data_IF_673489808791
#
_entry.id   IF_673489808791
#
_cell.length_a   1.000
_cell.length_b   1.000
_cell.length_c   1.000
_cell.angle_alpha   90.00
_cell.angle_beta   90.00
_cell.angle_gamma   90.00
#
_symmetry.space_group_name_H-M   'P 1'
#
loop_
_entity.id
_entity.type
_entity.pdbx_description
1 polymer ?
#
# COMPACT_ATOMS: atom_id res chain seq x y z
N UNK A 1 -0.22 -7.93 16.54
CA UNK A 1 1.11 -8.79 15.40
C UNK A 1 1.04 -7.98 14.38
N UNK A 2 2.40 -8.55 13.30
CA UNK A 2 1.94 -8.22 11.80
C UNK A 2 1.25 -8.75 11.30
N UNK A 3 0.87 -7.95 10.25
CA UNK A 3 0.12 -8.81 9.21
C UNK A 3 0.63 -9.25 8.07
N UNK A 4 -0.18 -10.28 7.82
CA UNK A 4 -0.28 -11.63 6.62
C UNK A 4 -1.25 -12.13 5.83
N UNK A 5 -0.74 -11.95 4.97
CA UNK A 5 -1.98 -12.64 4.12
C UNK A 5 -1.44 -14.09 3.25
N UNK A 6 -1.90 -15.09 2.99
CA UNK A 6 -1.56 -16.08 2.16
C UNK A 6 -0.71 -17.06 2.69
N UNK A 7 0.32 -17.71 2.42
CA UNK A 7 0.60 -18.67 3.21
C UNK A 7 2.75 -19.08 3.07
N UNK A 8 3.35 -19.14 3.71
CA UNK A 8 4.51 -19.09 4.20
C UNK A 8 4.96 -19.69 3.04
N UNK A 9 6.47 -19.53 2.21
CA UNK A 9 7.32 -18.27 2.84
C UNK A 9 6.59 -16.54 2.14
N UNK A 10 6.35 -16.18 3.63
CA UNK A 10 5.77 -14.61 3.26
C UNK A 10 7.11 -13.87 2.73
N UNK A 11 6.68 -13.12 1.18
CA UNK A 11 7.19 -11.78 1.17
C UNK A 11 6.75 -10.08 2.27
N UNK A 12 8.06 -10.35 2.81
CA UNK A 12 8.16 -9.03 3.35
C UNK A 12 7.91 -7.86 2.60
N UNK A 13 7.01 -6.87 3.22
CA UNK A 13 6.31 -6.00 1.80
C UNK A 13 7.38 -4.04 2.70
N UNK A 14 7.34 -4.09 4.01
CA UNK A 14 7.96 -2.91 4.64
C UNK A 14 9.48 -2.93 4.44
N UNK A 15 9.86 -1.81 5.14
CA UNK A 15 10.98 -1.07 4.92
C UNK A 15 12.22 -2.17 5.19
N UNK A 16 12.18 -3.06 6.38
CA UNK A 16 12.88 -4.13 6.26
C UNK A 16 13.02 -5.14 5.90
N UNK A 17 12.46 -5.46 4.45
CA UNK A 17 11.92 -6.61 3.70
C UNK A 17 12.01 -6.00 2.04
N UNK A 18 11.41 -6.33 1.04
CA UNK A 18 11.19 -5.98 -0.39
C UNK A 18 10.92 -4.53 -0.41
N UNK A 19 11.98 -3.54 -0.14
CA UNK A 19 11.99 -2.12 -0.30
C UNK A 19 10.95 -1.68 -1.90
N UNK A 20 10.76 -2.47 -2.80
CA UNK A 20 9.97 -1.80 -3.75
C UNK A 20 8.17 -2.05 -3.58
N UNK A 21 8.11 -2.96 -2.68
CA UNK A 21 6.48 -3.14 -2.10
C UNK A 21 6.59 -2.00 -0.32
N UNK A 22 7.63 -1.27 -0.65
CA UNK A 22 7.31 -0.36 1.01
C UNK A 22 6.71 1.23 0.13
N UNK A 23 5.86 1.46 1.48
CA UNK A 23 4.91 2.74 1.16
C UNK A 23 5.68 3.77 0.85
N UNK A 24 7.21 3.88 1.57
CA UNK A 24 7.88 4.56 2.05
C UNK A 24 9.19 4.71 0.85
N UNK A 25 9.11 3.80 -0.31
CA UNK A 25 10.14 3.66 -1.00
C UNK A 25 9.17 3.31 -2.57
N UNK A 26 7.65 2.87 -2.12
CA UNK A 26 7.18 3.44 -4.07
C UNK A 26 6.59 4.65 -4.36
N UNK A 27 7.42 4.90 -5.20
CA UNK A 27 7.20 6.20 -6.04
C UNK A 27 6.25 6.16 -7.22
N UNK A 28 5.55 6.92 -7.31
CA UNK A 28 4.20 7.06 -8.20
C UNK A 28 4.87 8.60 -9.22
N UNK A 29 5.05 8.43 -10.47
CA UNK A 29 5.54 9.50 -11.22
C UNK A 29 4.20 10.33 -11.27
N UNK A 30 3.01 9.49 -11.78
CA UNK A 30 1.81 10.55 -12.20
C UNK A 30 1.81 11.06 -10.78
N UNK A 31 2.13 11.40 -9.80
CA UNK A 31 2.36 12.10 -8.77
C UNK A 31 3.63 13.49 -8.18
N UNK A 32 4.18 13.05 -9.30
CA UNK A 32 5.32 14.19 -8.95
C UNK A 32 6.38 13.19 -8.33
N UNK A 33 6.48 12.04 -8.42
CA UNK A 33 7.64 11.06 -7.94
C UNK A 33 7.30 11.20 -6.62
N UNK A 34 5.96 11.30 -5.99
CA UNK A 34 6.35 11.83 -4.33
C UNK A 34 6.03 10.18 -3.77
N UNK A 35 6.37 9.83 -2.75
CA UNK A 35 6.11 7.96 -2.37
C UNK A 35 4.94 8.31 -1.77
N UNK A 36 4.47 6.52 -1.95
CA UNK A 36 2.93 6.52 -1.19
C UNK A 36 2.84 6.93 0.00
N UNK A 37 4.00 6.75 1.17
CA UNK A 37 3.63 6.98 2.13
C UNK A 37 3.74 9.00 2.63
N UNK A 38 4.54 9.61 1.53
CA UNK A 38 4.37 10.87 1.68
C UNK A 38 2.65 11.75 1.16
N UNK A 39 3.01 11.19 0.25
CA UNK A 39 1.10 11.55 -0.05
C UNK A 39 0.34 11.38 0.50
N UNK A 40 0.10 9.95 1.43
CA UNK A 40 -0.96 9.70 2.40
C UNK A 40 -0.83 10.49 3.82
N UNK A 41 0.31 10.50 4.30
CA UNK A 41 1.04 11.27 5.26
C UNK A 41 0.31 13.22 5.12
N UNK A 42 0.30 13.52 3.90
CA UNK A 42 -0.09 14.79 3.46
C UNK A 42 -1.61 14.69 3.56
N UNK A 43 -2.19 14.35 3.11
CA UNK A 43 -3.99 14.15 3.25
C UNK A 43 -4.57 14.16 4.22
N UNK A 44 -4.00 13.89 5.50
CA UNK A 44 -4.73 13.57 6.78
C UNK A 44 -5.00 14.84 7.12
N UNK A 45 -6.04 14.83 7.46
CA UNK A 45 -7.10 16.22 8.23
C UNK A 45 -6.88 15.93 9.56
N UNK A 46 -6.96 17.17 10.61
CA UNK A 46 -6.78 16.93 12.19
C UNK A 46 -7.76 18.00 12.32
N UNK A 47 -7.79 17.58 13.85
CA UNK A 47 -9.16 18.19 14.37
C UNK A 47 -8.75 19.61 14.50
N UNK A 48 -7.20 19.87 14.91
CA UNK A 48 -7.40 22.01 14.34
C UNK A 48 -7.26 22.08 13.05
N UNK A 49 -7.63 21.32 12.21
CA UNK A 49 -7.57 21.71 10.42
C UNK A 49 -6.13 21.91 9.98
N UNK A 50 -5.38 21.23 10.93
CA UNK A 50 -3.91 21.39 10.10
C UNK A 50 -3.80 20.09 9.17
N UNK A 51 -3.09 20.25 8.10
CA UNK A 51 -3.24 19.11 6.61
C UNK A 51 -1.60 19.68 5.91
N UNK A 52 -1.59 19.00 4.51
CA UNK A 52 -0.06 18.99 4.21
C UNK A 52 1.22 18.62 4.94
N UNK A 53 0.81 18.16 6.19
CA UNK A 53 2.01 17.94 6.72
C UNK A 53 2.83 17.02 6.58
N UNK A 54 4.53 17.25 6.65
CA UNK A 54 4.94 16.18 6.52
C UNK A 54 4.89 14.62 7.29
N UNK A 55 5.51 13.41 6.77
CA UNK A 55 5.58 12.12 7.63
C UNK A 55 5.74 11.84 8.81
N UNK A 56 6.73 12.88 9.35
CA UNK A 56 7.12 12.80 10.86
C UNK A 56 6.39 13.85 11.37
N UNK A 57 5.70 15.25 10.58
CA UNK A 57 4.92 15.89 11.58
C UNK A 57 3.45 14.91 11.57
N UNK A 58 2.98 14.55 10.55
CA UNK A 58 1.51 13.63 10.71
C UNK A 58 1.57 12.11 11.71
N UNK A 59 3.19 11.89 11.70
CA UNK A 59 2.55 10.40 12.56
C UNK A 59 2.56 10.41 13.84
N UNK A 60 1.77 9.37 14.01
CA UNK A 60 1.59 9.24 15.77
C UNK A 60 0.12 10.16 16.41
N UNK A 61 -0.70 10.86 15.08
CA UNK A 61 -1.54 11.98 15.46
C UNK A 61 -2.73 11.14 14.68
N UNK A 62 -3.96 11.43 15.25
CA UNK A 62 -5.64 10.74 14.71
C UNK A 62 -6.18 11.90 13.60
N UNK A 63 -6.25 11.31 12.50
CA UNK A 63 -6.51 11.96 11.45
C UNK A 63 -8.30 12.11 11.89
N UNK A 64 -9.06 12.83 11.35
CA UNK A 64 -10.41 12.92 11.55
C UNK A 64 -11.04 12.62 9.93
N UNK A 65 -10.13 12.88 9.28
CA UNK A 65 -10.83 11.77 7.36
C UNK A 65 -9.98 10.54 7.39
N UNK A 66 -10.25 9.61 8.22
CA UNK A 66 -9.75 8.52 7.88
C UNK A 66 -10.25 7.16 7.03
N UNK A 67 -11.27 7.49 6.49
CA UNK A 67 -11.97 6.45 5.70
C UNK A 67 -11.40 6.96 4.26
N UNK A 68 -11.40 8.31 4.38
CA UNK A 68 -10.97 9.06 3.04
C UNK A 68 -8.93 8.92 2.43
N UNK A 69 -8.91 8.72 3.87
CA UNK A 69 -7.43 8.28 4.10
C UNK A 69 -6.66 7.10 3.29
N UNK A 70 -7.73 5.90 4.05
CA UNK A 70 -7.96 4.90 3.38
C UNK A 70 -8.24 4.33 2.02
N UNK A 71 -9.08 4.85 1.43
CA UNK A 71 -9.33 4.91 0.20
C UNK A 71 -8.36 5.58 -1.00
N UNK A 72 -7.89 6.49 -0.79
CA UNK A 72 -6.56 6.97 -1.48
C UNK A 72 -5.66 6.22 -0.77
N UNK A 73 -5.02 5.54 0.19
CA UNK A 73 -3.90 4.50 0.86
C UNK A 73 -4.38 3.28 -0.40
N UNK A 74 -4.93 2.82 -0.30
CA UNK A 74 -5.70 1.93 -1.81
C UNK A 74 -5.35 2.28 -3.10
N UNK A 75 -6.10 3.57 -3.11
CA UNK A 75 -5.62 3.76 -4.72
C UNK A 75 -4.22 4.39 -5.36
N UNK A 76 -3.50 4.69 -4.37
CA UNK A 76 -1.88 4.60 -4.61
C UNK A 76 -1.21 3.75 -4.91
N UNK A 77 -1.75 2.70 -4.27
CA UNK A 77 -1.06 0.93 -4.49
C UNK A 77 -1.62 0.80 -5.96
N UNK A 78 -2.69 0.81 -5.91
CA UNK A 78 -3.17 0.39 -7.74
C UNK A 78 -2.32 1.25 -8.44
N UNK A 79 -2.75 2.55 -8.81
CA UNK A 79 -2.12 3.29 -9.38
C UNK A 79 -0.20 3.63 -9.45
N UNK A 80 0.70 2.74 -8.64
CA UNK A 80 1.83 2.27 -8.38
C UNK A 80 2.38 0.82 -8.90
N UNK A 81 1.27 0.17 -8.68
CA UNK A 81 1.70 -1.34 -9.51
C UNK A 81 1.03 -0.95 -10.92
N UNK A 82 0.67 -0.76 -11.33
CA UNK A 82 -0.28 0.03 -12.70
C UNK A 82 1.22 0.56 -13.24
N UNK A 83 1.88 2.02 -12.79
CA UNK A 83 3.01 1.76 -13.41
C UNK A 83 4.11 1.00 -13.27
N UNK A 84 4.30 0.09 -12.49
CA UNK A 84 5.36 -1.18 -12.45
C UNK A 84 4.54 -2.16 -12.48
N UNK A 85 4.34 -2.97 -13.97
CA UNK A 85 3.59 -4.09 -14.16
C UNK A 85 4.15 -5.25 -13.81
N UNK A 86 6.18 -5.40 -13.95
CA UNK A 86 6.88 -6.25 -13.18
C UNK A 86 6.65 -6.72 -11.85
N UNK A 87 6.29 -5.90 -10.82
CA UNK A 87 5.95 -6.04 -9.77
C UNK A 87 4.39 -6.68 -9.19
N UNK A 88 3.66 -6.27 -10.40
CA UNK A 88 2.12 -7.29 -10.54
C UNK A 88 2.87 -8.54 -10.40
N UNK A 89 3.36 -8.98 -11.55
CA UNK A 89 3.64 -10.33 -11.61
C UNK A 89 4.68 -10.70 -10.25
N UNK A 90 5.52 -10.65 -9.38
CA UNK A 90 5.79 -10.66 -8.64
C UNK A 90 4.88 -10.92 -7.27
N UNK A 91 4.12 -9.98 -7.09
CA UNK A 91 2.82 -10.66 -6.07
C UNK A 91 2.06 -11.75 -6.66
N UNK A 92 1.95 -11.94 -7.70
CA UNK A 92 1.06 -13.11 -8.54
C UNK A 92 1.62 -14.65 -8.22
N UNK A 93 2.95 -14.16 -8.10
CA UNK A 93 4.12 -15.26 -8.04
C UNK A 93 4.13 -15.54 -6.12
N UNK A 94 4.14 -14.39 -5.27
CA UNK A 94 4.25 -14.92 -4.35
C UNK A 94 3.29 -16.00 -3.46
N UNK A 95 3.28 -16.67 -2.45
CA UNK A 95 2.64 -17.49 -1.61
C UNK A 95 1.98 -16.85 -0.48
N UNK A 96 2.11 -15.67 0.16
CA UNK A 96 1.79 -14.59 0.76
C UNK A 96 2.58 -13.44 1.41
N UNK A 97 2.14 -12.17 1.42
CA UNK A 97 3.03 -11.01 2.06
C UNK A 97 2.45 -11.05 3.27
N UNK A 98 3.83 -10.24 3.73
CA UNK A 98 3.61 -9.82 5.24
C UNK A 98 4.12 -8.67 5.44
N UNK A 99 3.82 -7.47 6.56
CA UNK A 99 4.49 -6.34 7.05
C UNK A 99 4.14 -6.61 8.65
N UNK A 100 5.37 -6.65 8.59
CA UNK A 100 6.23 -6.54 10.15
C UNK A 100 5.76 -5.14 10.96
N UNK A 101 5.30 -4.51 10.28
CA UNK A 101 4.68 -3.01 11.13
C UNK A 101 3.15 -2.75 10.83
N UNK A 102 2.79 -3.91 9.96
CA UNK A 102 1.31 -3.90 9.59
C UNK A 102 0.34 -4.04 11.32
N UNK A 103 -0.39 -3.38 11.52
CA UNK A 103 -1.33 -3.45 12.89
C UNK A 103 -2.75 -3.38 11.82
N UNK A 104 -3.79 -4.93 13.03
CA UNK A 104 -4.99 -4.79 12.27
C UNK A 104 -6.08 -3.63 12.29
N UNK A 105 -6.78 -3.05 11.81
CA UNK A 105 -8.03 -2.26 11.41
C UNK A 105 -7.41 -0.96 11.24
N UNK A 106 -5.95 -0.66 10.89
CA UNK A 106 -5.21 0.38 10.31
C UNK A 106 -5.07 -0.66 8.91
N UNK A 107 -4.75 0.82 8.09
CA UNK A 107 -3.91 0.74 6.44
C UNK A 107 -2.67 0.41 6.45
N UNK A 108 -2.86 -0.93 5.50
CA UNK A 108 -1.45 -1.82 5.63
C UNK A 108 -0.70 -1.99 4.13
N UNK A 109 0.23 -1.72 4.08
CA UNK A 109 0.53 -1.89 2.51
C UNK A 109 0.86 -3.83 1.94
N UNK A 110 0.62 -4.80 2.94
CA UNK A 110 0.30 -6.57 2.83
C UNK A 110 -0.92 -6.47 2.17
N UNK A 111 -1.83 -5.89 3.10
CA UNK A 111 -3.35 -5.79 2.70
C UNK A 111 -3.83 -5.61 1.28
N UNK A 112 -3.30 -3.82 1.12
CA UNK A 112 -3.45 -3.75 -0.05
C UNK A 112 -2.40 -4.49 -1.18
N UNK A 113 -1.68 -4.96 -0.87
CA UNK A 113 -1.11 -5.40 -2.35
C UNK A 113 -1.25 -7.07 -2.17
N UNK A 114 -1.97 -7.62 -1.22
CA UNK A 114 -2.70 -8.69 -1.55
C UNK A 114 -4.36 -8.92 -1.98
N UNK A 115 -5.04 -7.91 -1.86
CA UNK A 115 -5.89 -7.29 -2.58
C UNK A 115 -5.46 -6.92 -4.00
N UNK A 116 -5.04 -6.32 -4.38
CA UNK A 116 -4.39 -6.52 -5.92
C UNK A 116 -4.16 -7.39 -6.43
N UNK A 117 -3.36 -8.04 -6.10
CA UNK A 117 -2.68 -9.78 -6.45
C UNK A 117 -4.46 -10.80 -6.70
N UNK A 118 -4.98 -10.70 -5.96
CA UNK A 118 -6.19 -11.28 -5.71
C UNK A 118 -7.25 -10.81 -6.74
N UNK A 119 -7.39 -9.53 -6.77
CA UNK A 119 -8.05 -9.09 -8.10
C UNK A 119 -7.66 -9.29 -9.15
N UNK A 120 -6.77 -9.47 -9.50
CA UNK A 120 -5.30 -9.35 -10.48
C UNK A 120 -5.66 -10.91 -11.18
N UNK A 121 -5.79 -11.91 -10.71
CA UNK A 121 -5.54 -13.60 -10.53
C UNK A 121 -7.52 -13.59 -10.63
N UNK A 122 -8.65 -13.64 -10.16
CA UNK A 122 -9.62 -13.08 -10.48
C UNK A 122 -10.04 -12.77 -11.73
N UNK A 123 -9.32 -11.55 -12.55
CA UNK A 123 -9.52 -11.01 -13.72
C UNK A 123 -8.63 -12.07 -14.83
N UNK A 124 -7.96 -12.51 -14.53
CA UNK A 124 -6.94 -13.31 -15.53
C UNK A 124 -7.93 -14.74 -15.80
N UNK A 125 -8.39 -14.67 -14.66
CA UNK A 125 -9.95 -16.48 -14.86
C UNK A 125 -10.53 -16.04 -15.39
N UNK A 126 -11.31 -15.13 -15.64
CA UNK A 126 -12.78 -14.66 -16.24
C UNK A 126 -12.40 -14.04 -17.68
N UNK A 127 -11.02 -13.65 -17.82
CA UNK A 127 -10.75 -13.34 -19.11
C UNK A 127 -9.92 -14.03 -20.34
N UNK A 128 -10.61 -15.41 -21.00
CA UNK A 128 -9.39 -16.30 -20.97
C UNK A 128 -8.86 -16.18 -22.51
N UNK A 129 -9.12 -14.86 -23.02
CA UNK A 129 -8.10 -14.51 -24.17
C UNK A 129 -7.63 -13.78 -24.09
N UNK A 130 -6.28 -13.67 -23.87
CA UNK A 130 -4.80 -13.19 -24.42
C UNK A 130 -3.99 -14.07 -24.49
#
# INVERSE_FOLDING_TARGET
MAVRHGNAPFRECSSRGDKRFSAFCARIQARGGKSIEEIYQAAKRFADGSTGLTWRQAKGRKAVNQQECAELYGRLWREYIAENPRLLAVLIASSGVSDIFGQPGHCCQATELWNIRCRAIEAAIHDPAS
#
